data_IF_008765162761
#
_entry.id   IF_008765162761
#
_cell.length_a   1.000
_cell.length_b   1.000
_cell.length_c   1.000
_cell.angle_alpha   90.00
_cell.angle_beta   90.00
_cell.angle_gamma   90.00
#
_symmetry.space_group_name_H-M   'P 1'
#
loop_
_entity.id
_entity.type
_entity.pdbx_description
1 polymer ?
#
# COMPACT_ATOMS: atom_id res chain seq x y z
N UNK A 1 14.41 10.39 -86.36
CA UNK A 1 13.15 10.63 -85.67
C UNK A 1 12.79 10.16 -84.48
N UNK A 2 12.78 11.54 -83.47
CA UNK A 2 11.96 11.29 -82.21
C UNK A 2 13.04 10.91 -81.00
N UNK A 3 13.49 12.08 -79.92
CA UNK A 3 14.25 12.10 -78.88
C UNK A 3 13.02 11.00 -78.01
N UNK A 4 13.24 10.35 -77.04
CA UNK A 4 12.24 10.16 -75.79
C UNK A 4 12.94 10.64 -74.82
N UNK A 5 11.73 12.06 -74.00
CA UNK A 5 12.28 12.56 -73.28
C UNK A 5 12.09 11.55 -71.90
N UNK A 6 12.55 10.74 -70.64
CA UNK A 6 11.84 10.32 -69.52
C UNK A 6 12.20 11.16 -68.27
N UNK A 7 10.67 10.72 -68.23
CA UNK A 7 10.10 12.00 -67.44
C UNK A 7 9.99 11.52 -65.53
N UNK A 8 11.38 11.74 -64.43
CA UNK A 8 11.69 11.37 -63.70
C UNK A 8 10.57 11.99 -62.43
N UNK A 9 9.69 10.60 -62.05
CA UNK A 9 8.38 10.96 -61.03
C UNK A 9 9.32 11.20 -60.04
N UNK A 10 9.82 12.09 -59.25
CA UNK A 10 10.11 11.77 -57.43
C UNK A 10 8.67 11.76 -56.61
N UNK A 11 8.37 10.89 -56.45
CA UNK A 11 7.22 10.49 -55.30
C UNK A 11 7.71 10.57 -54.59
N UNK A 12 7.55 11.45 -53.26
CA UNK A 12 7.86 12.19 -52.51
C UNK A 12 7.29 11.46 -50.99
N UNK A 13 7.41 10.45 -50.22
CA UNK A 13 6.61 9.62 -49.37
C UNK A 13 6.47 10.62 -48.30
N UNK A 14 5.44 11.09 -47.74
CA UNK A 14 5.19 11.82 -46.50
C UNK A 14 4.77 10.41 -45.54
N UNK A 15 6.03 10.02 -44.69
CA UNK A 15 5.24 9.31 -44.19
C UNK A 15 4.93 9.91 -42.88
N UNK A 16 3.31 9.57 -43.36
CA UNK A 16 2.79 9.96 -41.99
C UNK A 16 2.48 9.44 -41.16
N UNK A 17 3.38 9.23 -39.80
CA UNK A 17 3.59 8.55 -38.43
C UNK A 17 2.43 8.55 -37.77
N UNK A 18 1.41 7.79 -37.98
CA UNK A 18 -0.18 7.10 -37.37
C UNK A 18 0.47 7.33 -35.65
N UNK A 19 -0.08 8.01 -35.41
CA UNK A 19 -0.13 8.44 -33.96
C UNK A 19 -0.47 6.23 -33.40
N UNK A 20 0.42 6.10 -32.65
CA UNK A 20 -0.24 4.16 -32.00
C UNK A 20 -1.72 5.30 -31.44
N UNK A 21 -2.71 4.45 -31.71
CA UNK A 21 -4.22 4.31 -31.45
C UNK A 21 -4.00 4.11 -29.61
N UNK A 22 -4.01 4.95 -29.01
CA UNK A 22 -3.91 4.64 -27.43
C UNK A 22 -5.38 3.77 -27.26
N UNK A 23 -5.22 2.55 -26.47
CA UNK A 23 -6.56 2.09 -26.56
C UNK A 23 -7.23 2.66 -25.65
N UNK A 24 -8.94 2.99 -24.82
CA UNK A 24 -9.30 3.49 -24.09
C UNK A 24 -9.06 2.85 -22.94
N UNK A 25 -8.75 3.54 -21.55
CA UNK A 25 -8.68 3.13 -20.52
C UNK A 25 -10.23 3.34 -19.82
N UNK A 26 -10.52 2.05 -19.49
CA UNK A 26 -11.73 1.63 -18.84
C UNK A 26 -11.83 1.76 -17.28
N UNK A 27 -12.47 2.37 -16.74
CA UNK A 27 -12.34 2.70 -15.15
C UNK A 27 -13.35 2.24 -14.39
N UNK A 28 -13.20 1.08 -13.66
CA UNK A 28 -13.68 0.58 -12.51
C UNK A 28 -14.10 1.64 -11.66
N UNK A 29 -12.90 2.17 -11.24
CA UNK A 29 -13.39 2.90 -9.86
C UNK A 29 -12.61 4.37 -10.48
N UNK A 30 -12.89 5.79 -10.63
CA UNK A 30 -12.23 6.61 -10.37
C UNK A 30 -13.20 7.48 -10.25
N UNK A 31 -12.75 8.77 -9.23
CA UNK A 31 -13.83 9.90 -8.68
C UNK A 31 -14.41 10.78 -9.76
N UNK A 32 -15.71 10.65 -8.79
CA UNK A 32 -17.10 11.05 -9.85
C UNK A 32 -17.40 10.33 -10.46
N UNK A 33 -17.48 9.07 -10.91
CA UNK A 33 -17.99 7.56 -11.11
C UNK A 33 -19.46 7.88 -10.74
N UNK A 34 -20.76 7.48 -11.52
CA UNK A 34 -21.88 7.38 -10.87
C UNK A 34 -21.48 5.63 -10.31
N UNK A 35 -22.23 4.98 -9.24
CA UNK A 35 -22.33 3.79 -8.48
C UNK A 35 -20.76 3.23 -9.02
N UNK A 36 -19.81 3.78 -7.88
CA UNK A 36 -18.43 3.46 -7.80
C UNK A 36 -18.55 2.33 -6.63
N UNK A 37 -17.78 0.95 -7.20
CA UNK A 37 -17.62 0.07 -6.04
C UNK A 37 -16.80 0.39 -5.27
N UNK A 38 -16.13 1.36 -5.39
CA UNK A 38 -15.27 1.64 -4.62
C UNK A 38 -15.40 2.80 -3.23
N UNK A 39 -16.36 3.55 -4.16
CA UNK A 39 -17.15 4.36 -3.09
C UNK A 39 -18.23 3.74 -2.03
N UNK A 40 -18.05 2.93 -1.28
CA UNK A 40 -19.33 2.84 0.17
C UNK A 40 -18.86 3.40 0.87
N UNK A 41 -20.05 3.53 2.09
CA UNK A 41 -20.15 4.01 3.53
C UNK A 41 -19.23 3.13 4.43
N UNK A 42 -18.73 3.86 5.00
CA UNK A 42 -17.88 3.20 6.38
C UNK A 42 -18.44 2.60 7.82
N UNK A 43 -19.91 2.45 7.49
CA UNK A 43 -20.73 2.03 9.04
C UNK A 43 -20.65 1.00 9.26
N UNK A 44 -20.19 -0.27 10.18
CA UNK A 44 -19.62 -0.98 10.51
C UNK A 44 -20.12 -1.64 11.61
N UNK A 45 -20.93 -3.13 11.72
CA UNK A 45 -20.91 -4.10 12.85
C UNK A 45 -19.97 -4.38 12.86
N UNK A 46 -19.71 -4.53 14.19
CA UNK A 46 -18.68 -5.08 14.99
C UNK A 46 -19.10 -6.23 15.82
N UNK A 47 -18.84 -7.36 15.84
CA UNK A 47 -19.65 -8.56 16.49
C UNK A 47 -18.28 -8.65 17.41
N UNK A 48 -18.52 -9.47 18.20
CA UNK A 48 -17.55 -10.09 19.59
C UNK A 48 -17.70 -11.14 19.78
N UNK A 49 -16.73 -11.97 20.46
CA UNK A 49 -16.63 -13.07 20.69
C UNK A 49 -17.99 -13.79 21.80
N UNK A 50 -18.55 -13.45 22.63
CA UNK A 50 -19.52 -12.75 23.71
C UNK A 50 -20.91 -12.42 23.20
N UNK A 51 -20.97 -12.30 21.73
CA UNK A 51 -22.24 -12.08 21.04
C UNK A 51 -22.60 -10.99 21.34
N UNK A 52 -21.96 -9.76 21.94
CA UNK A 52 -22.18 -8.51 21.48
C UNK A 52 -21.91 -7.61 20.20
N UNK A 53 -22.97 -7.09 19.85
CA UNK A 53 -23.00 -5.97 18.56
C UNK A 53 -22.19 -4.50 19.20
N UNK A 54 -21.52 -4.05 18.25
CA UNK A 54 -21.63 -2.37 18.10
C UNK A 54 -21.49 -1.74 16.56
N UNK A 55 -22.02 -0.81 16.38
CA UNK A 55 -21.98 -0.17 15.09
C UNK A 55 -20.78 1.01 15.46
N UNK A 56 -19.62 0.92 14.22
CA UNK A 56 -18.83 2.06 14.92
C UNK A 56 -19.19 2.86 12.94
N UNK A 57 -19.07 3.95 12.86
CA UNK A 57 -18.94 5.12 11.64
C UNK A 57 -18.11 5.95 11.50
N UNK A 58 -17.14 5.55 11.37
CA UNK A 58 -15.77 6.16 11.28
C UNK A 58 -16.14 7.80 10.63
N UNK A 59 -15.59 8.65 11.12
CA UNK A 59 -15.99 10.55 10.53
C UNK A 59 -15.00 10.87 9.77
N UNK A 60 -16.02 11.12 8.44
CA UNK A 60 -15.26 11.30 7.31
C UNK A 60 -14.01 13.05 7.85
N UNK A 61 -12.80 12.21 7.63
CA UNK A 61 -11.91 13.10 7.49
C UNK A 61 -11.46 14.38 6.72
N UNK A 62 -12.15 14.40 5.95
CA UNK A 62 -12.79 15.49 4.46
C UNK A 62 -12.50 14.95 3.42
N UNK A 63 -12.07 15.67 2.75
CA UNK A 63 -11.61 14.97 0.99
C UNK A 63 -10.10 14.45 1.23
N UNK A 64 -9.81 13.19 0.64
CA UNK A 64 -8.71 12.72 0.99
C UNK A 64 -7.19 13.17 0.58
N UNK A 65 -6.14 13.26 0.62
CA UNK A 65 -5.38 14.21 0.25
C UNK A 65 -4.56 13.35 -0.60
N UNK A 66 -4.62 11.75 -0.84
CA UNK A 66 -3.57 10.79 -1.89
C UNK A 66 -4.52 10.42 -2.58
N UNK A 67 -4.20 9.69 -3.31
CA UNK A 67 -4.89 8.65 -4.04
C UNK A 67 -4.25 7.05 -4.20
N UNK A 68 -5.04 5.93 -4.28
CA UNK A 68 -5.01 4.70 -4.36
C UNK A 68 -5.18 4.48 -5.97
N UNK A 69 -4.16 3.83 -6.69
CA UNK A 69 -3.97 2.55 -8.33
C UNK A 69 -4.47 1.17 -7.30
N UNK A 70 -5.66 1.11 -7.76
CA UNK A 70 -5.81 -0.57 -6.78
C UNK A 70 -5.59 -1.24 -8.53
N UNK A 71 -5.27 -2.97 -8.02
CA UNK A 71 -5.09 -3.54 -9.26
C UNK A 71 -5.95 -4.73 -8.67
N UNK A 72 -7.26 -5.08 -9.42
CA UNK A 72 -7.68 -6.24 -8.68
C UNK A 72 -6.99 -7.62 -8.91
N UNK A 73 -7.54 -8.47 -8.01
CA UNK A 73 -6.76 -10.05 -8.35
C UNK A 73 -7.84 -10.95 -9.70
N UNK A 74 -7.35 -11.87 -9.85
CA UNK A 74 -8.23 -13.05 -11.09
C UNK A 74 -9.86 -13.41 -10.31
N UNK A 75 -10.26 -12.33 -11.12
CA UNK A 75 -12.07 -12.92 -10.40
C UNK A 75 -12.29 -13.24 -11.32
N UNK A 76 -12.29 -13.15 -12.91
CA UNK A 76 -13.50 -12.71 -14.30
C UNK A 76 -13.89 -14.82 -14.04
N UNK A 77 -14.96 -14.54 -14.71
CA UNK A 77 -15.76 -15.87 -15.01
C UNK A 77 -15.47 -16.28 -16.44
N UNK A 78 -15.14 -15.46 -17.20
CA UNK A 78 -14.65 -15.74 -18.75
C UNK A 78 -13.75 -17.26 -19.04
N UNK A 79 -14.73 -17.52 -20.12
CA UNK A 79 -14.22 -18.79 -20.85
C UNK A 79 -12.67 -18.41 -20.98
N UNK A 80 -12.20 -17.59 -21.80
CA UNK A 80 -10.95 -17.07 -22.43
C UNK A 80 -9.81 -17.21 -21.61
N UNK A 81 -8.60 -17.28 -22.12
CA UNK A 81 -7.49 -17.28 -21.32
C UNK A 81 -7.68 -15.86 -20.79
N UNK A 82 -7.87 -14.94 -21.12
CA UNK A 82 -8.10 -13.13 -20.51
C UNK A 82 -9.26 -12.65 -20.64
N UNK A 83 -9.55 -12.06 -19.92
CA UNK A 83 -10.94 -11.39 -19.93
C UNK A 83 -11.36 -10.35 -20.39
N UNK A 84 -12.55 -10.18 -21.21
CA UNK A 84 -12.44 -8.35 -22.16
C UNK A 84 -12.49 -7.56 -20.85
N UNK A 85 -12.51 -6.23 -21.22
CA UNK A 85 -12.46 -5.05 -20.47
C UNK A 85 -14.02 -4.85 -19.73
N UNK A 86 -14.81 -5.93 -19.93
CA UNK A 86 -16.37 -5.70 -19.65
C UNK A 86 -16.03 -5.68 -17.65
N UNK A 87 -17.27 -4.77 -17.01
CA UNK A 87 -17.67 -4.90 -15.58
C UNK A 87 -18.48 -5.24 -15.26
N UNK A 88 -18.13 -6.88 -15.19
CA UNK A 88 -18.87 -7.92 -14.99
C UNK A 88 -19.17 -7.72 -13.48
N UNK A 89 -20.13 -8.29 -13.11
CA UNK A 89 -20.45 -8.62 -11.91
C UNK A 89 -19.64 -8.85 -10.46
N UNK A 90 -18.75 -9.28 -10.65
CA UNK A 90 -17.69 -10.06 -9.78
C UNK A 90 -16.40 -8.86 -10.24
N UNK A 91 -15.96 -8.68 -10.78
CA UNK A 91 -15.20 -7.48 -10.98
C UNK A 91 -15.97 -6.44 -10.55
N UNK A 92 -16.80 -6.31 -10.22
CA UNK A 92 -17.77 -4.85 -9.78
C UNK A 92 -17.42 -5.06 -7.56
N UNK A 93 -17.70 -6.34 -7.67
CA UNK A 93 -17.57 -7.06 -6.47
C UNK A 93 -16.28 -6.88 -5.62
N UNK A 94 -15.29 -7.32 -6.17
CA UNK A 94 -14.14 -7.13 -5.64
C UNK A 94 -13.56 -6.32 -5.35
N UNK A 95 -13.99 -4.84 -6.33
CA UNK A 95 -13.58 -3.74 -5.77
C UNK A 95 -14.17 -3.41 -4.64
N UNK A 96 -15.40 -3.37 -4.74
CA UNK A 96 -15.98 -2.93 -3.10
C UNK A 96 -15.42 -4.17 -2.45
N UNK A 97 -14.96 -5.49 -2.05
CA UNK A 97 -14.29 -6.32 -1.31
C UNK A 97 -12.85 -6.20 -0.79
N UNK A 98 -12.52 -5.25 -1.52
CA UNK A 98 -10.78 -5.41 -1.35
C UNK A 98 -10.32 -3.71 -1.30
N UNK A 99 -11.07 -3.21 -2.30
CA UNK A 99 -10.53 -1.24 -1.91
C UNK A 99 -11.40 -0.22 -1.11
N UNK A 100 -12.86 -0.60 -1.48
CA UNK A 100 -13.46 0.45 -0.81
C UNK A 100 -12.95 0.72 0.44
N UNK A 101 -12.78 -0.17 1.47
CA UNK A 101 -12.29 0.32 2.69
C UNK A 101 -11.45 1.60 2.67
N UNK A 102 -10.64 1.61 1.24
CA UNK A 102 -9.08 2.59 1.27
C UNK A 102 -9.87 3.81 1.51
N UNK A 103 -11.18 4.18 0.82
CA UNK A 103 -11.62 5.15 0.49
C UNK A 103 -11.90 6.30 1.61
N UNK A 104 -11.55 6.08 2.77
CA UNK A 104 -11.19 6.76 4.03
C UNK A 104 -10.14 7.63 3.81
N UNK A 105 -8.97 7.23 2.91
CA UNK A 105 -8.05 7.36 3.37
C UNK A 105 -6.97 8.22 1.82
N UNK A 106 -7.99 7.61 0.34
CA UNK A 106 -7.54 8.06 -0.50
C UNK A 106 -8.23 7.93 -1.86
N UNK A 107 -8.63 8.66 -2.59
CA UNK A 107 -9.07 8.55 -3.93
C UNK A 107 -8.84 7.56 -4.59
N UNK A 108 -10.03 6.40 -5.39
CA UNK A 108 -9.57 5.14 -5.39
C UNK A 108 -9.67 5.08 -6.95
N UNK A 109 -8.53 4.64 -7.90
CA UNK A 109 -8.38 4.49 -9.12
C UNK A 109 -8.65 2.84 -9.26
N UNK A 110 -9.29 2.63 -10.39
CA UNK A 110 -8.93 1.26 -10.81
C UNK A 110 -8.95 1.07 -12.16
N UNK A 111 -8.61 0.48 -12.77
CA UNK A 111 -8.70 -0.14 -14.22
C UNK A 111 -9.26 -1.34 -14.85
N UNK A 112 -10.17 -1.45 -15.09
CA UNK A 112 -10.65 -2.57 -15.99
C UNK A 112 -9.59 -2.83 -17.23
N UNK A 113 -9.16 -4.49 -16.84
CA UNK A 113 -7.73 -4.37 -17.45
C UNK A 113 -8.37 -6.70 -17.77
N UNK A 114 -7.23 -6.66 -18.38
CA UNK A 114 -8.07 -8.22 -19.42
C UNK A 114 -7.27 -8.94 -18.24
N UNK A 115 -7.19 -9.16 -17.25
CA UNK A 115 -7.22 -10.07 -15.97
C UNK A 115 -7.16 -11.79 -16.97
N UNK A 116 -6.29 -12.44 -16.50
CA UNK A 116 -5.74 -13.45 -16.96
C UNK A 116 -7.11 -14.17 -16.05
N UNK A 117 -8.19 -15.32 -16.53
CA UNK A 117 -9.39 -15.77 -16.06
C UNK A 117 -9.20 -16.68 -14.62
N UNK A 118 -9.93 -17.33 -14.40
CA UNK A 118 -10.09 -18.49 -13.17
C UNK A 118 -9.90 -20.09 -13.88
N UNK A 119 -10.47 -19.78 -15.48
CA UNK A 119 -10.13 -20.80 -16.43
C UNK A 119 -8.88 -20.89 -16.79
N UNK A 120 -8.26 -19.43 -17.13
CA UNK A 120 -6.84 -20.22 -17.52
C UNK A 120 -5.60 -20.15 -16.00
N UNK A 121 -6.37 -19.51 -15.10
CA UNK A 121 -5.36 -20.65 -13.56
C UNK A 121 -5.99 -22.17 -13.46
N UNK A 122 -6.76 -22.57 -14.08
CA UNK A 122 -7.62 -24.09 -13.51
C UNK A 122 -6.91 -24.90 -14.37
N UNK A 123 -6.51 -24.40 -15.58
CA UNK A 123 -5.66 -25.24 -16.77
C UNK A 123 -4.05 -25.09 -16.48
N UNK A 124 -3.78 -24.57 -16.09
CA UNK A 124 -2.12 -24.85 -15.58
C UNK A 124 -1.23 -24.15 -16.08
N UNK A 125 -1.77 -22.36 -16.63
CA UNK A 125 -0.93 -21.54 -16.78
C UNK A 125 -1.24 -20.99 -18.08
N UNK A 126 -1.31 -19.13 -17.79
CA UNK A 126 -1.90 -18.49 -19.57
C UNK A 126 -0.07 -18.31 -19.74
N UNK A 127 -0.26 -18.66 -21.30
CA UNK A 127 1.29 -18.38 -21.63
C UNK A 127 1.84 -16.86 -21.40
N UNK A 128 3.43 -17.01 -22.44
CA UNK A 128 3.79 -15.47 -21.69
C UNK A 128 2.93 -14.19 -22.43
N UNK A 129 2.38 -14.80 -24.08
CA UNK A 129 1.60 -13.58 -24.03
C UNK A 129 0.40 -13.12 -23.25
N UNK A 130 -0.17 -13.98 -22.87
CA UNK A 130 -1.82 -13.82 -21.84
C UNK A 130 -1.15 -13.11 -20.85
N UNK A 131 0.09 -13.33 -20.39
CA UNK A 131 1.08 -12.24 -19.49
C UNK A 131 1.09 -11.07 -19.50
N UNK A 132 1.80 -10.96 -20.72
CA UNK A 132 1.65 -9.54 -20.90
C UNK A 132 0.09 -8.66 -21.39
N UNK A 133 -0.84 -8.93 -21.76
CA UNK A 133 -1.83 -8.36 -21.97
C UNK A 133 -2.52 -7.73 -20.65
N UNK A 134 -2.41 -8.00 -19.68
CA UNK A 134 -2.67 -7.78 -18.19
C UNK A 134 -2.17 -6.28 -18.32
N UNK A 135 -0.29 -6.46 -18.34
CA UNK A 135 0.37 -5.92 -17.81
C UNK A 135 0.40 -3.91 -18.90
N UNK A 136 0.10 -4.54 -19.67
CA UNK A 136 0.20 -3.45 -21.38
C UNK A 136 -1.14 -2.54 -20.44
N UNK A 137 -2.39 -3.32 -20.31
CA UNK A 137 -3.43 -2.67 -19.81
C UNK A 137 -2.83 -1.66 -18.51
N UNK A 138 -2.59 -2.61 -17.76
CA UNK A 138 -2.36 -1.33 -16.19
C UNK A 138 -1.30 -0.31 -16.22
N UNK A 139 -0.57 -0.90 -17.75
CA UNK A 139 0.98 0.46 -17.71
C UNK A 139 -0.40 1.95 -18.32
N UNK A 140 -0.76 0.94 -19.07
CA UNK A 140 -1.92 2.25 -20.34
C UNK A 140 -2.60 3.33 -19.02
N UNK A 141 -3.16 2.24 -18.34
CA UNK A 141 -4.08 3.12 -17.38
C UNK A 141 -3.55 3.77 -16.23
N UNK A 142 -2.20 3.08 -15.69
CA UNK A 142 -1.09 4.19 -14.82
C UNK A 142 -1.24 5.30 -15.65
N UNK A 143 -0.36 5.06 -16.98
CA UNK A 143 0.24 6.73 -17.87
C UNK A 143 -1.60 7.12 -17.87
N UNK A 144 -2.36 7.07 -17.95
CA UNK A 144 -3.21 7.62 -18.17
C UNK A 144 -3.91 8.57 -16.89
N UNK A 145 -3.81 7.66 -16.02
CA UNK A 145 -4.23 8.12 -14.64
C UNK A 145 -2.76 9.10 -14.08
N UNK A 146 -2.05 9.09 -14.21
CA UNK A 146 -0.52 9.84 -14.01
C UNK A 146 -0.89 10.97 -14.98
N UNK A 147 -1.21 11.42 -15.91
CA UNK A 147 -1.94 11.86 -16.83
C UNK A 147 -3.07 13.05 -16.42
N UNK A 148 -4.20 12.12 -16.17
CA UNK A 148 -5.29 13.12 -15.98
C UNK A 148 -5.89 12.97 -14.86
N UNK A 149 -5.48 12.21 -14.09
CA UNK A 149 -6.74 12.01 -12.42
C UNK A 149 -5.06 12.64 -11.57
N UNK A 150 -4.02 12.47 -11.53
CA UNK A 150 -3.26 12.21 -10.33
C UNK A 150 -3.18 13.68 -9.37
N UNK A 151 -3.03 14.58 -10.35
CA UNK A 151 -2.56 16.21 -9.74
C UNK A 151 -1.63 16.19 -9.42
N UNK A 152 -0.44 15.47 -9.09
CA UNK A 152 0.46 16.10 -8.42
C UNK A 152 0.46 14.92 -6.96
N UNK A 153 -0.74 14.40 -6.85
CA UNK A 153 -0.82 13.58 -5.37
C UNK A 153 0.41 12.70 -5.17
N UNK A 154 -0.24 12.25 -3.96
CA UNK A 154 0.44 10.84 -3.42
C UNK A 154 -0.46 9.60 -3.83
N UNK A 155 0.20 8.84 -4.32
CA UNK A 155 -0.11 7.57 -4.68
C UNK A 155 0.19 5.91 -3.62
N UNK A 156 -0.89 5.52 -3.32
CA UNK A 156 -0.51 4.20 -2.74
C UNK A 156 -1.17 3.60 -3.57
N UNK A 157 -0.02 2.27 -4.11
CA UNK A 157 -0.32 1.12 -5.29
C UNK A 157 -0.87 -0.37 -4.02
N UNK A 158 -2.18 -0.40 -4.46
CA UNK A 158 -3.08 -1.94 -4.30
C UNK A 158 -2.94 -2.91 -4.89
N UNK A 159 -1.96 -3.99 -4.83
CA UNK A 159 -2.42 -4.90 -5.46
C UNK A 159 -3.08 -6.76 -4.86
N UNK A 160 -3.79 -7.33 -5.43
CA UNK A 160 -3.86 -8.78 -5.09
C UNK A 160 -3.67 -9.62 -6.20
N UNK A 161 -3.23 -10.80 -5.17
CA UNK A 161 -2.85 -11.93 -6.11
C UNK A 161 -2.22 -11.61 -7.23
N UNK A 162 -2.78 -11.55 -9.18
CA UNK A 162 -2.42 -11.37 -10.10
C UNK A 162 -2.00 -9.55 -10.24
N UNK A 163 -2.73 -8.84 -9.23
CA UNK A 163 -2.92 -7.25 -9.68
C UNK A 163 -1.45 -7.03 -8.60
N UNK A 164 -1.33 -7.97 -8.07
CA UNK A 164 0.29 -7.71 -7.19
C UNK A 164 1.54 -8.27 -8.12
N UNK A 165 1.23 -9.29 -8.93
CA UNK A 165 2.15 -9.68 -10.00
C UNK A 165 2.56 -8.26 -11.13
N UNK A 166 1.48 -7.76 -11.54
CA UNK A 166 1.50 -6.71 -12.68
C UNK A 166 2.11 -5.73 -12.25
N UNK A 167 1.56 -5.25 -10.59
CA UNK A 167 2.31 -4.00 -10.00
C UNK A 167 3.44 -4.45 -9.43
N UNK A 168 4.31 -5.36 -9.13
CA UNK A 168 5.49 -5.75 -9.37
C UNK A 168 6.49 -5.56 -10.48
N UNK A 169 5.71 -5.58 -11.74
CA UNK A 169 6.33 -5.57 -12.55
C UNK A 169 6.22 -3.83 -13.30
N UNK A 170 5.03 -3.22 -13.19
CA UNK A 170 4.84 -1.33 -12.99
C UNK A 170 6.11 -1.15 -12.22
N UNK A 171 6.33 -1.39 -11.44
CA UNK A 171 6.86 -0.47 -10.07
C UNK A 171 8.77 -1.08 -11.03
N UNK A 172 8.89 -2.42 -11.13
CA UNK A 172 10.50 -2.61 -11.48
C UNK A 172 10.76 -1.70 -12.74
N UNK A 173 9.42 -1.73 -14.21
CA UNK A 173 10.05 -1.10 -15.05
C UNK A 173 9.38 0.17 -15.49
N UNK A 174 8.24 0.33 -15.25
CA UNK A 174 7.81 1.90 -15.12
C UNK A 174 8.36 3.21 -14.16
N UNK A 175 8.10 2.89 -13.14
CA UNK A 175 8.16 3.47 -11.71
C UNK A 175 9.37 3.71 -11.21
N UNK A 176 10.50 2.84 -10.68
CA UNK A 176 11.83 2.87 -10.16
C UNK A 176 12.22 3.56 -11.16
N UNK A 177 12.89 3.46 -12.16
CA UNK A 177 13.66 3.80 -13.41
C UNK A 177 13.02 5.26 -13.48
N UNK A 178 11.74 6.20 -12.86
CA UNK A 178 11.70 7.46 -13.33
C UNK A 178 11.76 8.23 -11.88
N UNK A 179 12.42 8.60 -11.07
CA UNK A 179 12.41 9.28 -9.78
C UNK A 179 11.38 10.30 -9.23
N UNK A 180 10.50 10.90 -10.93
CA UNK A 180 9.50 11.61 -10.66
C UNK A 180 8.18 10.74 -9.93
N UNK A 181 8.20 9.61 -10.35
CA UNK A 181 6.85 8.92 -10.56
C UNK A 181 7.09 8.24 -9.16
N UNK A 182 8.65 7.96 -8.91
CA UNK A 182 8.65 7.22 -7.34
C UNK A 182 8.47 8.10 -6.31
N UNK A 183 8.79 8.99 -6.50
CA UNK A 183 8.40 10.58 -5.22
C UNK A 183 7.08 10.05 -5.17
N UNK A 184 6.02 10.01 -6.02
CA UNK A 184 4.51 10.14 -6.12
C UNK A 184 3.97 9.15 -4.55
N UNK A 185 4.93 7.67 -4.91
CA UNK A 185 4.11 6.14 -4.53
C UNK A 185 4.65 6.68 -3.04
N UNK A 186 3.68 6.35 -2.10
CA UNK A 186 3.35 6.85 -0.61
C UNK A 186 3.90 5.47 0.00
N UNK A 187 3.53 4.25 -0.55
CA UNK A 187 3.56 3.08 0.00
C UNK A 187 2.92 1.79 -1.68
N UNK A 188 3.44 0.80 -1.34
CA UNK A 188 2.94 -0.29 -2.51
C UNK A 188 2.17 -1.50 -1.25
N UNK A 189 1.07 -1.85 -1.67
CA UNK A 189 0.41 -3.20 -0.55
C UNK A 189 0.23 -4.06 -1.68
N UNK A 190 1.28 -5.13 -1.59
CA UNK A 190 1.51 -6.23 -2.98
C UNK A 190 0.87 -7.51 -2.31
N UNK A 191 -0.30 -7.60 -2.01
CA UNK A 191 -0.15 -8.87 -1.31
C UNK A 191 -1.12 -9.71 -2.33
N UNK A 192 -0.61 -11.06 -1.72
CA UNK A 192 -0.72 -12.37 -2.19
C UNK A 192 0.11 -12.77 -3.53
N UNK A 193 1.47 -11.86 -3.78
CA UNK A 193 2.26 -11.32 -5.06
C UNK A 193 3.14 -12.15 -4.57
N UNK A 194 4.30 -12.94 -3.85
CA UNK A 194 5.40 -13.59 -3.72
C UNK A 194 6.28 -12.37 -4.01
N UNK A 195 6.38 -11.21 -3.70
CA UNK A 195 7.45 -9.94 -3.70
C UNK A 195 8.94 -10.53 -3.19
N UNK A 196 9.80 -10.88 -4.02
CA UNK A 196 11.01 -11.66 -3.56
C UNK A 196 11.93 -10.34 -3.13
N UNK A 197 13.16 -10.93 -2.27
CA UNK A 197 14.33 -10.27 -1.75
C UNK A 197 15.31 -11.04 -1.55
N UNK A 198 16.60 -10.86 -1.25
CA UNK A 198 17.56 -11.21 -0.82
C UNK A 198 17.36 -12.23 0.33
N UNK A 199 17.99 -13.02 1.01
CA UNK A 199 17.63 -13.59 2.65
C UNK A 199 18.00 -12.40 3.57
N UNK A 200 17.55 -12.01 4.05
CA UNK A 200 17.37 -11.22 5.29
C UNK A 200 17.93 -9.86 5.26
N UNK A 201 17.48 -9.38 3.84
CA UNK A 201 17.34 -7.82 2.92
C UNK A 201 16.14 -8.11 2.79
N UNK A 202 16.20 -5.68 2.76
CA UNK A 202 14.68 -5.41 2.46
C UNK A 202 14.61 -5.15 1.01
N UNK A 203 15.52 -5.28 0.53
CA UNK A 203 16.28 -4.84 -1.42
C UNK A 203 16.73 -5.82 -1.74
N UNK A 204 16.54 -5.69 -2.95
CA UNK A 204 17.51 -6.19 -4.40
C UNK A 204 16.72 -7.71 -5.05
N UNK A 205 15.79 -8.27 -4.52
CA UNK A 205 15.18 -9.33 -5.86
C UNK A 205 14.38 -7.98 -6.49
N UNK A 206 13.07 -8.70 -6.23
CA UNK A 206 11.96 -7.48 -7.44
C UNK A 206 12.13 -6.10 -7.80
N UNK A 207 13.15 -5.78 -6.38
CA UNK A 207 13.14 -3.95 -6.75
C UNK A 207 14.83 -3.73 -6.14
N UNK A 208 15.41 -2.76 -7.50
CA UNK A 208 16.22 -2.63 -7.24
C UNK A 208 16.70 -1.53 -6.50
N UNK A 209 15.48 -0.55 -5.77
CA UNK A 209 15.90 0.61 -4.81
C UNK A 209 14.73 0.70 -3.76
N UNK A 210 13.58 0.35 -4.32
CA UNK A 210 11.93 0.25 -3.11
C UNK A 210 12.10 -0.78 -2.26
N UNK A 211 12.67 -0.39 -0.97
CA UNK A 211 12.35 -1.67 0.07
C UNK A 211 11.30 -2.06 0.44
N UNK A 212 11.28 -3.29 1.17
CA UNK A 212 10.08 -4.05 2.39
C UNK A 212 9.72 -2.37 3.45
N UNK A 213 8.62 -1.72 3.54
CA UNK A 213 8.57 -0.86 4.81
C UNK A 213 8.65 -2.13 6.23
N UNK A 214 9.68 -0.70 7.17
CA UNK A 214 10.29 -0.95 8.35
C UNK A 214 9.57 -0.24 9.58
N UNK A 215 8.73 1.14 8.99
CA UNK A 215 8.35 1.88 9.83
C UNK A 215 6.84 2.24 9.06
N UNK A 216 6.09 3.09 10.39
CA UNK A 216 4.81 3.53 9.82
C UNK A 216 4.55 4.71 9.42
N UNK A 217 6.01 5.35 9.19
CA UNK A 217 6.45 6.71 7.84
C UNK A 217 7.50 6.48 7.36
N UNK A 218 7.67 5.15 7.11
CA UNK A 218 8.33 5.08 6.04
C UNK A 218 7.68 4.96 4.06
N UNK A 219 8.33 5.90 3.86
CA UNK A 219 7.28 6.46 2.15
C UNK A 219 8.51 5.38 1.14
N UNK A 220 7.56 5.32 0.18
CA UNK A 220 8.26 4.38 -0.97
C UNK A 220 8.76 3.10 -0.71
N UNK A 221 7.67 2.48 -0.25
CA UNK A 221 8.47 0.68 0.33
C UNK A 221 7.08 -0.03 0.24
N UNK A 222 7.17 -1.16 0.40
CA UNK A 222 6.69 -2.29 -0.04
C UNK A 222 6.28 -2.98 1.33
N UNK A 223 4.42 -3.34 1.28
CA UNK A 223 4.10 -3.99 1.85
C UNK A 223 3.39 -5.52 1.91
N UNK A 224 4.63 -6.44 2.05
CA UNK A 224 3.82 -7.95 1.14
C UNK A 224 4.30 -9.22 1.92
N UNK A 225 2.81 -9.83 1.56
CA UNK A 225 2.64 -11.26 2.00
C UNK A 225 1.68 -11.86 1.91
N UNK A 226 1.82 -13.40 2.19
CA UNK A 226 0.86 -14.61 1.57
C UNK A 226 0.00 -15.11 2.80
N UNK A 227 -1.38 -14.95 3.53
CA UNK A 227 -2.14 -15.01 4.49
C UNK A 227 -2.23 -16.79 4.50
N UNK A 228 -1.79 -17.58 5.34
CA UNK A 228 -2.19 -19.26 5.88
C UNK A 228 -2.38 -19.26 7.57
N UNK A 229 -3.73 -19.85 7.74
CA UNK A 229 -4.06 -20.25 8.99
C UNK A 229 -3.73 -21.20 9.44
N UNK A 230 -3.20 -22.15 8.79
CA UNK A 230 -2.25 -23.70 9.05
C UNK A 230 -1.06 -23.44 8.91
N UNK A 231 -0.27 -24.57 9.20
CA UNK A 231 1.02 -24.70 8.93
C UNK A 231 1.05 -24.68 7.44
N UNK A 232 2.04 -24.11 6.08
CA UNK A 232 1.84 -24.04 4.82
C UNK A 232 2.87 -26.14 3.99
N UNK A 233 1.63 -26.63 3.66
CA UNK A 233 1.65 -27.47 2.72
C UNK A 233 3.15 -27.38 2.16
N UNK A 234 4.09 -28.55 1.82
CA UNK A 234 5.54 -28.46 1.29
C UNK A 234 5.35 -28.03 -0.07
N UNK A 235 4.29 -28.21 -0.71
CA UNK A 235 3.60 -27.73 -2.19
C UNK A 235 2.70 -26.34 -1.92
N UNK A 236 2.90 -25.52 -0.94
CA UNK A 236 2.59 -24.11 -0.97
C UNK A 236 2.88 -23.80 -1.96
N UNK A 237 1.64 -22.78 -2.85
CA UNK A 237 1.59 -21.90 -3.64
C UNK A 237 2.21 -20.65 -3.72
N UNK A 238 2.30 -19.91 -2.39
CA UNK A 238 2.33 -18.99 -1.89
C UNK A 238 3.40 -18.90 -0.88
N UNK A 239 4.14 -17.85 -0.67
CA UNK A 239 5.58 -17.93 0.59
C UNK A 239 6.83 -18.85 -0.05
N UNK A 240 6.82 -18.98 -1.14
CA UNK A 240 7.85 -19.52 -1.59
C UNK A 240 8.05 -19.42 -3.18
N UNK A 241 9.48 -19.47 -3.28
CA UNK A 241 9.98 -18.99 -4.63
C UNK A 241 11.43 -19.92 -5.30
N UNK A 242 11.23 -20.43 -6.34
CA UNK A 242 13.01 -20.95 -6.66
C UNK A 242 13.47 -19.87 -7.35
N UNK A 243 12.82 -18.71 -7.78
CA UNK A 243 14.09 -17.40 -8.39
C UNK A 243 15.25 -17.79 -7.72
N UNK A 244 16.24 -17.05 -8.56
CA UNK A 244 17.17 -16.67 -8.10
C UNK A 244 18.07 -14.91 -8.45
N UNK A 245 19.07 -14.95 -7.98
CA UNK A 245 19.81 -13.79 -8.68
C UNK A 245 20.58 -13.59 -9.67
N UNK A 246 20.81 -12.95 -10.56
CA UNK A 246 21.33 -13.01 -11.67
C UNK A 246 23.04 -13.77 -11.46
N UNK A 247 23.43 -13.59 -10.14
CA UNK A 247 24.54 -14.21 -9.51
C UNK A 247 24.15 -15.49 -9.05
N UNK A 248 23.24 -16.14 -9.70
CA UNK A 248 22.84 -17.24 -8.46
C UNK A 248 22.26 -17.39 -7.07
N UNK A 249 22.80 -16.54 -6.60
CA UNK A 249 22.50 -16.43 -5.08
C UNK A 249 20.76 -16.55 -4.54
N UNK A 250 20.52 -17.16 -3.45
CA UNK A 250 19.18 -17.02 -3.33
C UNK A 250 18.19 -15.69 -3.27
N UNK A 251 16.97 -15.92 -3.39
CA UNK A 251 16.00 -15.38 -3.17
C UNK A 251 14.87 -15.95 -2.17
N UNK A 252 14.09 -15.07 -1.20
CA UNK A 252 13.00 -15.04 -0.52
C UNK A 252 11.93 -14.58 -0.62
N UNK A 253 10.71 -14.94 -0.30
CA UNK A 253 9.37 -14.19 -0.91
C UNK A 253 9.58 -14.00 0.53
N UNK A 254 9.13 -12.50 0.41
CA UNK A 254 8.89 -11.31 1.74
C UNK A 254 7.61 -11.54 2.55
N UNK A 255 7.73 -11.27 3.98
CA UNK A 255 6.38 -11.36 4.90
C UNK A 255 7.02 -10.25 5.34
N UNK A 256 6.06 -9.13 5.36
CA UNK A 256 5.48 -7.46 6.09
C UNK A 256 4.59 -7.45 7.02
N UNK A 257 4.33 -7.50 8.42
CA UNK A 257 3.44 -7.98 9.18
C UNK A 257 2.77 -6.39 9.55
N UNK A 258 1.45 -5.78 8.92
CA UNK A 258 1.24 -4.63 8.63
C UNK A 258 0.95 -4.09 10.46
N UNK A 259 0.95 -5.16 11.20
CA UNK A 259 0.70 -4.48 12.80
C UNK A 259 1.19 -3.55 13.08
N UNK A 260 2.96 -4.26 13.83
CA UNK A 260 3.81 -3.46 14.01
C UNK A 260 3.80 -1.84 12.83
N UNK A 261 3.72 -2.14 11.92
CA UNK A 261 3.91 -0.80 11.43
C UNK A 261 2.64 0.18 11.34
N UNK A 262 1.78 -0.37 11.46
CA UNK A 262 0.36 0.42 12.40
C UNK A 262 0.26 0.93 13.49
N UNK A 263 1.04 0.19 14.37
CA UNK A 263 1.43 0.32 15.87
C UNK A 263 0.83 0.09 16.53
N UNK A 264 -0.28 -1.44 16.26
CA UNK A 264 -0.67 -2.08 16.84
C UNK A 264 -0.36 -3.62 17.09
N UNK A 265 -0.66 -4.11 17.98
CA UNK A 265 -0.21 -5.89 18.52
C UNK A 265 -1.71 -6.23 18.95
N UNK A 266 -2.76 -5.67 18.50
CA UNK A 266 -4.17 -6.36 18.49
C UNK A 266 -4.79 -7.38 17.72
N UNK A 267 -5.16 -8.47 17.64
CA UNK A 267 -6.02 -9.38 16.85
C UNK A 267 -5.83 -8.53 15.79
N UNK A 268 -5.79 -10.01 14.42
CA UNK A 268 -6.55 -9.48 13.01
C UNK A 268 -7.83 -9.66 13.57
N UNK A 269 -9.09 -8.81 12.47
CA UNK A 269 -10.08 -8.49 12.49
C UNK A 269 -10.14 -9.09 11.01
N UNK A 270 -10.84 -9.71 10.86
CA UNK A 270 -11.70 -9.73 8.92
C UNK A 270 -12.44 -8.99 8.87
N UNK A 271 -12.34 -8.10 8.40
CA UNK A 271 -13.58 -7.31 7.35
C UNK A 271 -13.62 -7.28 6.23
N UNK A 272 -15.20 -7.44 5.96
CA UNK A 272 -15.77 -7.60 4.62
C UNK A 272 -16.57 -6.84 4.19
N UNK A 273 -17.53 -6.37 3.21
CA UNK A 273 -18.52 -5.86 2.71
C UNK A 273 -19.88 -6.80 3.45
N UNK A 274 -20.76 -6.08 3.74
CA UNK A 274 -22.19 -6.74 4.26
C UNK A 274 -22.90 -7.23 3.00
N UNK A 275 -22.48 -6.55 1.75
CA UNK A 275 -23.45 -7.21 0.43
C UNK A 275 -22.77 -8.45 0.12
N UNK A 276 -23.25 -9.57 -0.37
CA UNK A 276 -22.65 -10.69 -0.62
C UNK A 276 -21.85 -10.43 -2.29
N UNK A 277 -20.75 -11.25 -2.26
CA UNK A 277 -20.11 -11.10 -3.55
C UNK A 277 -20.87 -11.94 -4.92
N UNK A 278 -20.77 -11.34 -5.68
CA UNK A 278 -21.74 -11.40 -6.99
C UNK A 278 -21.55 -12.91 -7.12
N UNK A 279 -22.33 -14.32 -7.44
CA UNK A 279 -22.37 -15.48 -7.48
C UNK A 279 -21.23 -15.92 -8.84
N UNK A 280 -20.92 -16.87 -8.33
CA UNK A 280 -19.73 -17.63 -9.43
C UNK A 280 -18.42 -18.76 -8.49
N UNK A 281 -18.01 -18.67 -9.07
CA UNK A 281 -16.85 -19.53 -8.17
C UNK A 281 -15.99 -18.85 -7.08
N UNK A 282 -16.17 -17.43 -6.74
CA UNK A 282 -15.13 -17.05 -6.30
C UNK A 282 -16.18 -16.87 -4.58
N UNK A 283 -17.67 -16.53 -4.94
CA UNK A 283 -18.62 -16.37 -4.17
C UNK A 283 -18.62 -17.71 -3.21
N UNK A 284 -18.21 -18.87 -4.19
CA UNK A 284 -18.44 -20.22 -3.77
C UNK A 284 -17.15 -20.51 -2.59
N UNK A 285 -16.03 -19.68 -2.81
CA UNK A 285 -14.41 -19.74 -2.47
C UNK A 285 -14.29 -19.55 -1.13
N UNK A 286 -15.51 -17.80 -1.25
CA UNK A 286 -15.94 -17.75 -0.09
C UNK A 286 -16.19 -18.26 1.08
N UNK A 287 -17.16 -18.88 0.88
CA UNK A 287 -18.20 -19.95 1.67
C UNK A 287 -16.86 -20.78 2.15
N UNK A 288 -16.44 -21.13 1.45
CA UNK A 288 -15.26 -22.41 1.37
C UNK A 288 -13.78 -22.30 2.91
N UNK A 289 -13.66 -20.83 2.54
CA UNK A 289 -12.78 -19.75 3.55
C UNK A 289 -13.37 -19.32 4.64
N UNK A 290 -14.45 -19.37 4.67
CA UNK A 290 -15.12 -18.62 5.48
C UNK A 290 -16.11 -19.79 6.99
N UNK A 291 -15.86 -21.07 6.54
CA UNK A 291 -16.54 -22.05 7.21
C UNK A 291 -17.95 -21.89 6.86
N UNK A 292 -18.77 -21.63 6.39
CA UNK A 292 -20.41 -21.08 6.21
C UNK A 292 -20.64 -19.72 5.54
N UNK A 293 -21.88 -19.50 5.73
CA UNK A 293 -22.29 -18.33 4.98
C UNK A 293 -21.45 -16.95 5.13
N UNK A 294 -21.06 -16.49 4.43
CA UNK A 294 -20.64 -15.30 4.52
C UNK A 294 -21.20 -14.09 5.45
N UNK A 295 -20.32 -13.48 6.42
CA UNK A 295 -21.21 -12.79 7.63
C UNK A 295 -21.70 -11.65 6.56
N UNK A 296 -22.52 -11.07 7.54
CA UNK A 296 -23.85 -10.33 6.99
C UNK A 296 -24.18 -9.34 8.10
N UNK A 297 -24.80 -7.96 8.00
CA UNK A 297 -24.83 -6.89 8.86
C UNK A 297 -25.91 -6.01 7.99
N UNK A 298 -26.84 -5.01 8.60
CA UNK A 298 -27.40 -4.15 8.36
C UNK A 298 -26.60 -2.90 7.99
N UNK A 299 -25.25 -2.78 8.38
CA UNK A 299 -24.38 -1.87 8.33
C UNK A 299 -23.75 -2.20 6.87
N UNK A 300 -23.43 -1.33 5.83
CA UNK A 300 -22.59 -1.90 5.35
C UNK A 300 -21.20 -2.48 4.69
N UNK A 301 -20.56 -2.40 6.23
CA UNK A 301 -19.67 -3.42 6.93
C UNK A 301 -19.41 -4.41 8.11
N UNK A 302 -19.03 -5.31 7.59
CA UNK A 302 -19.13 -6.19 9.10
C UNK A 302 -17.90 -6.83 9.33
N UNK A 303 -17.32 -6.78 10.76
CA UNK A 303 -16.50 -7.96 11.51
C UNK A 303 -16.62 -9.01 11.94
N UNK A 304 -16.87 -10.17 12.04
CA UNK A 304 -17.13 -11.03 12.64
C UNK A 304 -16.91 -11.47 13.85
N UNK A 305 -16.93 -11.85 14.63
CA UNK A 305 -16.50 -12.46 15.93
C UNK A 305 -15.16 -12.88 16.07
N UNK A 306 -14.86 -13.51 14.72
CA UNK A 306 -13.28 -14.58 15.01
C UNK A 306 -12.54 -13.59 15.34
N UNK A 307 -10.87 -14.00 15.61
CA UNK A 307 -10.11 -12.72 15.94
C UNK A 307 -8.41 -13.39 15.65
N UNK A 308 -7.28 -13.31 15.04
CA UNK A 308 -5.88 -13.64 14.99
C UNK A 308 -4.69 -12.95 15.46
N UNK A 309 -4.23 -13.72 16.14
CA UNK A 309 -2.91 -13.22 16.52
C UNK A 309 -1.94 -13.37 15.67
N UNK A 310 -1.12 -14.46 15.65
CA UNK A 310 -0.18 -14.80 14.62
C UNK A 310 0.74 -13.65 13.94
N UNK A 311 1.18 -13.85 12.76
CA UNK A 311 2.60 -13.15 12.58
C UNK A 311 3.19 -13.73 11.37
N UNK A 312 4.42 -12.64 11.11
CA UNK A 312 5.13 -13.38 9.56
C UNK A 312 5.67 -14.10 10.05
N UNK A 313 6.02 -15.21 9.69
CA UNK A 313 7.42 -16.55 10.14
C UNK A 313 7.11 -17.02 8.90
N UNK A 314 8.55 -17.79 8.93
CA UNK A 314 8.76 -19.16 8.02
C UNK A 314 8.63 -20.26 8.82
N UNK A 315 7.18 -21.13 8.01
CA UNK A 315 7.06 -22.33 8.28
C UNK A 315 7.18 -23.26 7.28
N UNK A 316 7.55 -24.42 7.56
CA UNK A 316 7.63 -25.43 6.39
C UNK A 316 8.48 -25.04 5.32
N UNK A 317 9.31 -23.97 5.62
CA UNK A 317 10.07 -23.15 3.98
C UNK A 317 9.37 -22.64 3.52
N UNK A 318 8.32 -21.92 3.98
CA UNK A 318 7.17 -21.39 3.56
C UNK A 318 7.24 -19.57 4.17
N UNK A 319 7.38 -18.07 3.78
CA UNK A 319 7.14 -17.32 4.07
C UNK A 319 6.05 -16.88 4.35
N UNK A 320 5.24 -16.92 5.63
CA UNK A 320 3.82 -16.60 5.17
C UNK A 320 3.07 -15.37 6.35
N UNK A 321 2.60 -14.68 6.12
CA UNK A 321 1.62 -14.12 7.45
C UNK A 321 0.84 -15.00 8.32
N UNK A 322 0.72 -15.30 9.65
CA UNK A 322 0.11 -16.80 10.06
C UNK A 322 -0.95 -15.62 10.54
N UNK A 323 -2.45 -16.47 10.52
CA UNK A 323 -3.62 -16.41 11.37
C UNK A 323 -3.47 -16.99 12.17
N UNK A 324 -3.53 -16.96 13.71
CA UNK A 324 -3.09 -18.29 14.40
C UNK A 324 -5.06 -17.91 14.98
N UNK A 325 -5.81 -18.91 15.07
CA UNK A 325 -6.95 -18.14 16.24
C UNK A 325 -6.47 -17.94 17.20
N UNK A 326 -7.48 -17.42 17.87
CA UNK A 326 -7.60 -16.97 19.31
C UNK A 326 -8.39 -17.72 20.12
N UNK A 327 -9.06 -18.33 21.61
CA UNK A 327 -9.59 -18.92 21.82
C UNK A 327 -10.85 -18.71 21.21
N UNK A 328 -12.06 -19.63 21.54
CA UNK A 328 -13.16 -19.43 20.73
C UNK A 328 -13.71 -18.93 18.84
N UNK A 329 -12.53 -18.29 18.30
CA UNK A 329 -12.31 -17.94 17.29
C UNK A 329 -12.58 -19.46 16.25
N UNK A 330 -13.00 -19.27 15.38
CA UNK A 330 -13.34 -20.25 13.70
C UNK A 330 -11.66 -20.21 13.28
N UNK A 331 -11.40 -21.64 12.96
CA UNK A 331 -10.13 -21.42 12.12
C UNK A 331 -10.68 -21.14 10.39
N UNK A 332 -10.15 -20.59 9.38
CA UNK A 332 -10.57 -20.15 8.70
C UNK A 332 -10.59 -21.69 7.55
N UNK A 333 -10.75 -21.90 6.75
CA UNK A 333 -10.66 -22.64 5.71
C UNK A 333 -9.89 -22.32 4.53
N UNK A 334 -9.75 -23.20 3.70
CA UNK A 334 -8.84 -22.82 2.23
C UNK A 334 -9.67 -22.72 1.06
N UNK A 335 -9.43 -21.87 -0.30
CA UNK A 335 -10.02 -22.36 -1.63
C UNK A 335 -8.52 -21.51 -2.38
N UNK A 336 -8.54 -22.21 -3.67
CA UNK A 336 -9.36 -24.16 -4.16
C UNK A 336 -8.87 -25.09 -3.17
N UNK A 337 -7.90 -24.73 -2.84
CA UNK A 337 -7.04 -26.40 -1.93
C UNK A 337 -6.01 -25.70 -1.11
N UNK A 338 -5.78 -26.65 -0.20
CA UNK A 338 -4.92 -26.23 1.06
C UNK A 338 -3.47 -25.75 0.57
N UNK A 339 -2.77 -25.49 -0.76
CA UNK A 339 -1.70 -25.09 -1.00
C UNK A 339 -2.01 -23.16 -1.54
N UNK A 340 -3.17 -23.42 -1.21
CA UNK A 340 -3.71 -21.61 -1.46
C UNK A 340 -4.36 -21.07 0.22
N UNK A 341 -4.35 -22.15 0.57
CA UNK A 341 -4.76 -21.39 2.28
C UNK A 341 -5.71 -20.54 2.40
N UNK A 342 -5.59 -19.51 2.89
CA UNK A 342 -6.65 -18.01 3.21
C UNK A 342 -6.38 -17.06 2.23
N UNK A 343 -6.24 -17.59 0.59
CA UNK A 343 -5.65 -16.52 -0.27
C UNK A 343 -6.99 -15.27 -0.55
N UNK A 344 -8.48 -15.89 -0.07
CA UNK A 344 -9.07 -15.08 -0.82
C UNK A 344 -9.65 -13.47 0.46
N UNK A 345 -9.20 -13.69 1.26
CA UNK A 345 -8.85 -13.32 2.45
C UNK A 345 -7.57 -12.35 3.18
N UNK A 346 -6.76 -12.59 2.32
CA UNK A 346 -5.36 -11.89 2.64
C UNK A 346 -5.19 -10.51 2.54
N UNK A 347 -6.00 -9.66 1.76
CA UNK A 347 -6.47 -8.16 2.25
C UNK A 347 -7.53 -8.03 3.41
N UNK A 348 -8.39 -8.64 3.07
CA UNK A 348 -9.54 -8.99 4.10
C UNK A 348 -9.41 -9.12 5.89
N UNK A 349 -8.36 -10.07 5.74
CA UNK A 349 -7.71 -10.13 6.86
C UNK A 349 -7.18 -8.94 7.74
N UNK A 350 -6.49 -8.17 7.00
CA UNK A 350 -5.47 -7.36 7.56
C UNK A 350 -5.86 -5.66 7.31
N UNK A 351 -7.02 -5.52 6.79
CA UNK A 351 -7.66 -4.17 6.44
C UNK A 351 -7.25 -2.93 7.34
N UNK A 352 -7.56 -3.20 8.64
CA UNK A 352 -7.66 -2.23 9.45
C UNK A 352 -5.57 -1.61 9.74
N UNK A 353 -4.93 -2.86 10.35
CA UNK A 353 -3.52 -2.23 10.23
C UNK A 353 -3.30 -2.02 8.68
N UNK A 354 -3.50 -2.07 7.88
CA UNK A 354 -3.26 -1.44 6.40
C UNK A 354 -4.24 -0.73 6.06
N UNK A 355 -5.25 0.13 6.79
CA UNK A 355 -5.97 1.36 6.04
C UNK A 355 -5.20 2.48 7.06
N UNK A 356 -4.58 1.87 8.66
CA UNK A 356 -3.98 2.72 9.63
C UNK A 356 -2.61 3.36 9.23
N UNK A 357 -2.23 2.17 8.68
CA UNK A 357 -0.82 2.58 8.19
C UNK A 357 -0.81 3.39 6.62
N UNK A 358 -1.75 3.29 5.53
CA UNK A 358 -2.13 4.25 5.06
C UNK A 358 -2.26 5.28 5.36
N UNK A 359 -3.18 5.64 6.51
CA UNK A 359 -3.42 7.16 7.04
C UNK A 359 -2.27 7.49 7.64
N UNK A 360 -1.46 6.99 8.15
CA UNK A 360 0.17 7.28 8.68
C UNK A 360 0.49 7.44 7.12
N UNK A 361 0.92 6.88 6.97
CA UNK A 361 1.96 7.45 5.18
C UNK A 361 1.11 8.58 4.85
N UNK A 362 -0.47 8.67 4.62
CA UNK A 362 -0.77 9.82 3.71
C UNK A 362 -0.57 11.08 4.52
N UNK A 363 -0.72 11.39 5.53
CA UNK A 363 -0.58 12.24 6.48
C UNK A 363 1.01 12.95 6.63
N UNK A 364 2.11 11.59 6.55
CA UNK A 364 3.29 11.80 6.47
C UNK A 364 3.59 12.32 5.21
N UNK A 365 3.12 12.22 4.09
CA UNK A 365 2.84 12.60 2.50
C UNK A 365 2.69 14.19 2.39
N UNK A 366 1.77 14.21 2.58
CA UNK A 366 1.06 15.82 2.69
C UNK A 366 1.36 16.84 3.68
N UNK A 367 2.14 16.30 4.84
CA UNK A 367 2.63 17.05 6.08
C UNK A 367 3.90 16.65 6.29
N UNK A 368 5.17 16.59 5.98
CA UNK A 368 6.34 16.07 5.68
C UNK A 368 7.14 16.59 6.38
N UNK A 369 6.59 17.54 7.70
CA UNK A 369 7.88 18.82 8.24
C UNK A 369 7.76 18.12 9.65
N UNK A 370 9.27 17.79 9.84
CA UNK A 370 9.71 18.27 11.28
C UNK A 370 9.48 19.42 12.12
N UNK A 371 8.31 19.62 13.00
CA UNK A 371 8.15 20.93 13.49
C UNK A 371 8.81 21.10 14.78
N UNK A 372 9.70 22.37 14.77
CA UNK A 372 10.15 22.79 16.53
C UNK A 372 9.49 23.70 16.73
N UNK A 373 8.61 23.49 17.81
CA UNK A 373 7.46 23.92 19.15
C UNK A 373 8.80 24.52 20.04
N UNK A 374 8.22 25.76 20.54
CA UNK A 374 9.22 26.04 22.11
C UNK A 374 7.91 26.45 22.86
N UNK A 375 7.99 26.53 24.18
CA UNK A 375 7.36 27.04 25.15
C UNK A 375 7.71 27.47 26.11
N UNK A 376 7.96 28.68 26.92
CA UNK A 376 8.39 28.73 28.17
C UNK A 376 7.64 28.09 29.58
N UNK A 377 8.49 27.59 30.11
CA UNK A 377 7.83 27.13 31.57
C UNK A 377 8.71 27.36 32.85
N UNK A 378 7.93 27.33 34.08
CA UNK A 378 8.26 27.66 35.27
C UNK A 378 9.87 28.11 35.77
N UNK A 379 10.12 28.86 35.85
CA UNK A 379 11.76 29.88 36.59
C UNK A 379 12.58 30.02 35.12
N UNK A 380 11.49 30.70 34.12
CA UNK A 380 12.46 30.99 33.03
C UNK A 380 13.00 30.17 32.12
N UNK A 381 12.19 29.02 32.48
CA UNK A 381 13.08 27.96 31.32
C UNK A 381 12.54 27.84 30.04
N UNK A 382 12.89 27.45 28.90
CA UNK A 382 12.60 27.11 27.71
C UNK A 382 12.20 25.78 27.77
N UNK A 383 11.27 25.19 27.32
CA UNK A 383 10.79 24.02 26.51
C UNK A 383 10.82 23.90 24.81
N UNK A 384 11.73 23.22 24.53
CA UNK A 384 11.75 22.90 23.07
C UNK A 384 11.64 21.21 22.58
N UNK A 385 11.01 21.27 21.70
CA UNK A 385 10.55 19.97 21.23
C UNK A 385 10.69 19.73 19.87
N UNK A 386 11.20 18.78 19.03
CA UNK A 386 10.76 18.50 17.98
C UNK A 386 9.33 17.43 17.62
N UNK A 387 8.82 18.18 16.84
CA UNK A 387 7.53 17.23 16.60
C UNK A 387 7.21 16.64 14.89
N UNK A 388 5.91 16.26 14.60
CA UNK A 388 5.56 16.19 13.46
C UNK A 388 5.70 14.71 12.75
N UNK A 389 5.03 14.17 11.75
CA UNK A 389 5.29 12.67 11.71
C UNK A 389 6.66 11.95 11.03
N UNK A 390 7.84 13.01 10.77
CA UNK A 390 8.39 12.74 10.45
C UNK A 390 10.00 12.71 11.89
N UNK A 391 9.36 12.65 13.60
CA UNK A 391 9.99 12.70 14.34
C UNK A 391 10.25 11.44 14.93
N UNK A 392 9.42 10.24 14.14
CA UNK A 392 10.04 9.03 14.52
C UNK A 392 11.25 8.50 13.43
N UNK A 393 11.58 9.33 12.56
CA UNK A 393 12.53 8.91 11.38
C UNK A 393 13.75 9.38 12.07
N UNK A 394 13.58 10.70 13.44
CA UNK A 394 15.02 10.89 13.87
C UNK A 394 15.49 10.11 14.79
N UNK A 395 16.58 9.88 15.10
CA UNK A 395 17.56 9.12 15.99
C UNK A 395 17.97 9.95 17.20
N UNK A 396 18.53 11.29 16.83
CA UNK A 396 18.78 12.08 17.66
C UNK A 396 18.67 13.31 17.19
N UNK A 397 18.91 14.55 18.41
CA UNK A 397 18.48 15.69 17.88
C UNK A 397 19.17 16.77 18.77
N UNK A 398 19.84 18.09 18.06
CA UNK A 398 20.77 18.89 18.65
C UNK A 398 19.91 20.30 18.49
N UNK A 399 19.70 20.52 19.52
CA UNK A 399 18.97 21.79 20.05
C UNK A 399 20.27 23.25 19.95
N UNK A 400 20.29 24.00 19.08
CA UNK A 400 21.16 24.71 18.98
C UNK A 400 20.38 26.74 19.10
N UNK A 401 21.26 27.43 19.76
CA UNK A 401 20.91 28.54 20.17
C UNK A 401 21.81 29.57 19.33
N UNK A 402 22.05 30.10 17.94
CA UNK A 402 22.87 30.37 16.89
C UNK A 402 23.78 29.25 16.53
N UNK A 403 25.38 29.15 16.96
CA UNK A 403 26.19 27.90 16.60
C UNK A 403 26.40 27.26 17.80
N UNK A 404 25.81 27.74 18.98
CA UNK A 404 25.95 27.01 20.45
C UNK A 404 25.56 26.02 20.52
N UNK A 405 25.47 24.62 21.18
CA UNK A 405 24.58 23.75 21.58
C UNK A 405 23.97 24.40 22.61
N UNK A 406 22.28 24.25 22.69
CA UNK A 406 21.80 24.30 24.19
C UNK A 406 21.48 22.90 24.96
N UNK A 407 20.81 21.78 24.06
CA UNK A 407 20.26 20.72 24.56
C UNK A 407 20.69 19.98 23.47
N UNK A 408 20.94 18.50 23.69
CA UNK A 408 20.89 17.24 22.96
C UNK A 408 19.71 16.30 23.19
N UNK A 409 18.93 15.91 22.72
CA UNK A 409 17.98 14.64 23.04
C UNK A 409 18.60 13.87 22.11
N UNK A 410 18.41 12.33 22.75
CA UNK A 410 18.98 10.94 21.74
C UNK A 410 17.46 10.21 22.33
N UNK A 411 16.60 10.59 23.23
CA UNK A 411 15.21 9.67 24.06
C UNK A 411 14.40 10.67 22.42
N UNK A 412 13.12 8.97 22.51
CA UNK A 412 12.35 8.91 21.46
C UNK A 412 11.46 10.09 21.50
N UNK A 413 11.61 11.28 22.39
CA UNK A 413 10.51 12.31 22.49
C UNK A 413 10.75 13.32 22.08
N UNK A 414 12.34 13.52 21.41
CA UNK A 414 12.81 15.05 21.41
C UNK A 414 12.70 15.80 21.87
N UNK A 415 12.05 16.26 23.41
CA UNK A 415 12.25 17.28 24.46
C UNK A 415 13.09 17.43 25.07
N UNK A 416 13.78 18.65 25.32
CA UNK A 416 14.30 19.43 26.20
C UNK A 416 14.01 20.92 26.83
N UNK A 417 14.64 20.80 27.80
CA UNK A 417 14.29 22.22 28.82
C UNK A 417 15.52 23.13 28.90
N UNK A 418 16.27 24.23 27.69
CA UNK A 418 16.89 25.16 28.29
C UNK A 418 16.78 26.35 29.33
N UNK A 419 17.95 25.99 30.21
CA UNK A 419 18.34 26.92 31.58
C UNK A 419 18.37 27.91 31.17
N UNK A 420 17.60 29.23 31.79
CA UNK A 420 17.58 30.95 32.00
C UNK A 420 19.37 31.26 32.03
N UNK A 421 20.08 30.24 32.50
CA UNK A 421 21.28 30.75 31.86
C UNK A 421 22.10 30.49 30.47
N UNK A 422 21.57 29.51 29.39
CA UNK A 422 21.76 29.18 28.62
C UNK A 422 21.38 30.03 27.35
N UNK A 423 19.65 30.68 27.57
CA UNK A 423 19.15 31.40 26.73
C UNK A 423 20.05 33.11 27.05
N UNK A 424 20.45 33.10 28.38
CA UNK A 424 20.75 34.88 28.41
C UNK A 424 22.80 34.80 27.66
N UNK A 425 23.12 33.80 27.48
CA UNK A 425 24.45 33.71 26.98
C UNK A 425 24.81 33.44 25.66
N UNK A 426 23.60 33.63 24.77
CA UNK A 426 23.32 33.99 23.43
C UNK A 426 23.07 35.19 23.05
N UNK A 427 23.68 36.07 21.96
CA UNK A 427 22.45 37.26 21.63
C UNK A 427 21.66 36.49 20.47
N UNK A 428 21.88 35.32 20.05
CA UNK A 428 20.57 35.15 19.13
C UNK A 428 19.61 34.70 19.25
N UNK A 429 18.77 35.07 18.48
CA UNK A 429 17.31 34.88 18.67
C UNK A 429 17.29 33.80 17.91
N UNK A 430 17.57 32.71 17.46
CA UNK A 430 17.22 31.68 16.33
C UNK A 430 17.73 30.81 17.28
N UNK A 431 16.39 29.51 17.11
CA UNK A 431 16.67 28.49 17.56
C UNK A 431 16.54 27.50 16.33
N UNK A 432 18.01 26.69 16.57
CA UNK A 432 18.31 25.35 15.58
C UNK A 432 17.50 24.05 16.00
N UNK A 433 16.78 23.22 15.58
CA UNK A 433 17.22 21.84 16.17
C UNK A 433 17.72 20.89 14.24
N UNK A 434 19.13 20.33 15.04
CA UNK A 434 19.24 19.32 13.67
C UNK A 434 18.93 17.88 14.05
N UNK A 435 18.42 17.41 13.53
CA UNK A 435 17.55 16.10 13.57
C UNK A 435 18.25 15.51 12.73
N UNK A 436 18.92 14.62 13.46
CA UNK A 436 19.43 13.18 12.42
C UNK A 436 18.80 12.23 12.70
N UNK A 437 18.40 11.65 11.02
CA UNK A 437 17.29 10.92 10.74
C UNK A 437 18.38 9.40 10.92
N UNK A 438 17.60 8.50 10.79
CA UNK A 438 17.56 6.91 10.68
C UNK A 438 18.42 6.80 9.62
N UNK A 439 17.80 7.28 8.60
CA UNK A 439 18.45 7.29 7.37
C UNK A 439 18.72 8.41 6.72
N UNK A 440 19.36 9.01 5.67
CA UNK A 440 19.43 10.08 5.09
C UNK A 440 20.28 10.74 5.66
N UNK A 441 20.69 12.07 5.21
CA UNK A 441 21.44 13.69 5.21
C UNK A 441 20.31 14.27 6.94
N UNK A 442 20.96 14.45 8.20
CA UNK A 442 20.60 15.65 9.17
C UNK A 442 19.26 16.79 8.83
N UNK A 443 18.69 16.86 9.23
CA UNK A 443 17.61 17.62 8.88
C UNK A 443 17.60 18.95 10.26
N UNK A 444 17.94 20.36 8.95
CA UNK A 444 17.82 21.69 10.17
C UNK A 444 16.78 22.31 10.26
N UNK A 445 15.87 22.44 11.17
CA UNK A 445 14.78 23.13 11.09
C UNK A 445 15.11 24.27 12.13
N UNK A 446 14.49 25.58 11.40
CA UNK A 446 15.30 27.01 12.27
C UNK A 446 13.87 27.65 12.20
N UNK A 447 14.16 28.16 13.86
CA UNK A 447 12.37 29.13 14.20
C UNK A 447 13.30 30.29 14.84
N UNK A 448 13.05 31.09 13.56
CA UNK A 448 13.28 32.93 13.81
C UNK A 448 12.62 33.49 14.91
N UNK A 449 12.45 32.91 16.07
CA UNK A 449 11.64 33.88 17.03
C UNK A 449 11.88 32.54 18.50
N UNK A 450 13.07 33.56 19.60
CA UNK A 450 12.84 32.84 21.27
C UNK A 450 11.88 33.73 21.48
N UNK A 451 10.80 33.10 22.54
CA UNK A 451 10.04 33.86 23.54
C UNK A 451 10.76 34.29 24.49
N UNK A 452 10.36 35.53 25.68
CA UNK A 452 10.88 35.92 26.51
C UNK A 452 10.62 34.99 27.79
N UNK A 453 11.43 34.37 28.23
CA UNK A 453 10.81 33.72 29.10
C UNK A 453 10.90 34.33 30.29
N UNK A 454 10.02 35.16 30.89
CA UNK A 454 10.15 35.87 31.95
C UNK A 454 10.34 34.73 33.71
N UNK A 455 11.19 35.07 34.82
CA UNK A 455 11.16 34.78 35.50
C UNK A 455 10.03 35.13 36.69
N UNK A 456 8.66 34.80 36.36
CA UNK A 456 7.22 35.21 36.98
C UNK A 456 7.57 34.32 38.96
#
# INVERSE_FOLDING_TARGET
MRTLLLALLLTTGLALSAAPATAEVTWLCNPGLANDPCQLPQDTTIRSLDGTENVETPEAEGEPKIDCFYVYPTVSQQVAANATKAKDPEVRSIASYQAARFNQQCRIFAPVYRQATLASIGLGAASPADRQIPYEDVREAWREYLAKGNEGRGVVLIGHSQGSFVLRRLIREEIEPKPEQLRRVVSSLLIGGNVTVPPGKLVGGDFKTTPLCTSRVQLQCVVAYSTFAETPPADARFGRTSERQPDGSPLSVACTDPRPLAGTDAPFRVLVPSQPFAPGVIAAGIVLVNVGPPPTAPTTWVIPPDRYTGGCRTDNGVNVLRLDRTPGSKQPGFFPDPTWSTHLVDVNATYEPLVSLVAQQAKRWTEPDLRLTRRCVGQGRLRVRLEGPDAELVRDVNFKLGKRLAARDTAGRFEKTVRPRDLARTRSKELRAVAYLTAGPPRVIAERSLPRCGVR
#
